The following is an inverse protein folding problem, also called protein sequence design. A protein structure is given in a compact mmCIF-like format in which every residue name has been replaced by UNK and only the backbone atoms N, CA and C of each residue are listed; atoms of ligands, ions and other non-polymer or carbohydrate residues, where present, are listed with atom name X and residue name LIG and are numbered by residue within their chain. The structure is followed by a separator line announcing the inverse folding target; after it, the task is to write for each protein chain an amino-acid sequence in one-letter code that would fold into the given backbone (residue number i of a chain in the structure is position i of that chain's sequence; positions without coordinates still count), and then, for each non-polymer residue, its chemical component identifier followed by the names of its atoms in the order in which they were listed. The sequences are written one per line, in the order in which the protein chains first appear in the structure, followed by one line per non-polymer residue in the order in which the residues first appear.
data_IF_819667759900
#
_entry.id   IF_819667759900
#
_cell.length_a   1.000
_cell.length_b   1.000
_cell.length_c   1.000
_cell.angle_alpha   90.00
_cell.angle_beta   90.00
_cell.angle_gamma   90.00
#
_symmetry.space_group_name_H-M   'P 1'
#
loop_
_entity.id
_entity.type
_entity.pdbx_description
1 polymer ?
#
# COMPACT_ATOMS: atom_id res chain seq x y z
N UNK A 1 -10.09 4.22 -18.08
CA UNK A 1 -11.09 4.33 -17.07
C UNK A 1 -10.33 4.37 -16.06
N UNK A 2 -9.94 5.22 -15.41
CA UNK A 2 -9.13 4.94 -13.82
C UNK A 2 -9.94 3.99 -12.84
N UNK A 3 -9.56 3.16 -12.57
CA UNK A 3 -10.39 1.78 -11.85
C UNK A 3 -9.91 2.31 -10.37
N UNK A 4 -10.97 2.92 -9.82
CA UNK A 4 -11.32 3.36 -8.34
C UNK A 4 -10.64 2.79 -7.47
N UNK A 5 -9.36 2.79 -7.35
CA UNK A 5 -8.43 1.78 -6.20
C UNK A 5 -9.04 1.78 -4.25
N UNK A 6 -10.22 1.46 -4.39
CA UNK A 6 -10.91 2.04 -3.36
C UNK A 6 -10.55 0.22 -2.38
N UNK A 7 -9.63 0.46 -1.35
CA UNK A 7 -9.70 -0.77 -0.45
C UNK A 7 -10.41 -1.15 0.43
N UNK A 8 -11.43 -2.68 0.10
CA UNK A 8 -12.31 -2.82 0.94
C UNK A 8 -12.54 -3.71 1.90
N UNK A 9 -11.76 -4.53 2.27
CA UNK A 9 -11.61 -5.11 3.37
C UNK A 9 -10.47 -5.53 3.39
N UNK A 10 -8.84 -5.87 4.42
CA UNK A 10 -8.03 -5.65 5.01
C UNK A 10 -8.38 -7.20 5.26
N UNK A 11 -6.99 -8.10 4.53
CA UNK A 11 -6.69 -9.13 4.62
C UNK A 11 -5.49 -9.59 5.94
N UNK A 12 -5.49 -10.60 6.29
CA UNK A 12 -3.85 -11.19 6.98
C UNK A 12 -4.25 -12.37 6.00
N UNK A 13 -2.71 -12.62 6.22
CA UNK A 13 -1.85 -13.94 5.31
C UNK A 13 -0.75 -14.31 6.27
N UNK A 14 -0.09 -15.42 6.61
CA UNK A 14 0.86 -16.33 6.71
C UNK A 14 1.44 -17.04 5.66
N UNK A 15 2.77 -16.59 5.35
CA UNK A 15 3.52 -17.46 4.36
C UNK A 15 4.59 -18.46 5.21
N UNK A 16 4.90 -19.96 5.13
CA UNK A 16 5.74 -20.41 5.53
C UNK A 16 7.44 -20.61 4.61
N UNK A 17 8.28 -20.23 4.85
CA UNK A 17 9.43 -20.05 3.97
C UNK A 17 9.41 -19.76 2.94
N UNK A 18 8.59 -18.47 2.38
CA UNK A 18 8.69 -17.54 1.24
C UNK A 18 10.02 -17.64 0.71
N UNK A 19 9.83 -17.70 -1.24
CA UNK A 19 11.06 -16.70 -1.80
C UNK A 19 10.90 -15.45 -1.32
N UNK A 20 12.01 -15.10 -0.59
CA UNK A 20 12.09 -13.35 -0.46
C UNK A 20 13.46 -12.82 -0.68
N UNK A 21 13.28 -11.59 -1.45
CA UNK A 21 14.15 -10.76 -1.72
C UNK A 21 14.23 -9.31 -1.49
N UNK A 22 15.51 -8.70 -1.03
CA UNK A 22 15.18 -7.22 -1.03
C UNK A 22 15.50 -6.56 -2.38
N UNK A 23 14.66 -5.69 -3.47
CA UNK A 23 14.87 -5.63 -4.17
C UNK A 23 15.31 -3.64 -3.96
N UNK A 24 16.23 -3.45 -4.08
CA UNK A 24 16.84 -1.72 -4.61
C UNK A 24 16.32 -1.26 -5.84
N UNK A 25 15.36 -0.10 -5.86
CA UNK A 25 15.60 0.61 -7.21
C UNK A 25 15.20 2.15 -6.44
N UNK A 26 14.36 3.09 -7.00
CA UNK A 26 13.84 4.33 -6.21
C UNK A 26 13.24 4.14 -5.31
N UNK A 27 12.51 3.25 -4.46
CA UNK A 27 11.94 2.66 -3.80
C UNK A 27 12.94 1.28 -3.33
N UNK A 28 12.77 1.00 -2.09
CA UNK A 28 13.53 -0.59 -1.39
C UNK A 28 12.48 -1.23 -1.67
N UNK A 29 12.16 -2.50 -1.81
CA UNK A 29 10.93 -3.19 -1.71
C UNK A 29 11.24 -4.93 -1.14
N UNK A 30 11.27 -5.53 -0.16
CA UNK A 30 10.87 -6.72 -0.46
C UNK A 30 9.84 -7.70 -0.85
N UNK A 31 10.36 -8.47 -1.66
CA UNK A 31 9.55 -9.31 -2.78
C UNK A 31 9.00 -10.27 -1.59
N UNK A 32 8.08 -11.00 -1.39
CA UNK A 32 7.70 -12.25 -0.79
C UNK A 32 6.81 -13.19 -2.09
N UNK A 33 7.32 -14.43 -2.27
CA UNK A 33 6.48 -15.29 -2.58
C UNK A 33 6.11 -16.36 -2.59
N UNK A 34 4.96 -17.00 -2.98
CA UNK A 34 4.80 -18.40 -2.47
C UNK A 34 3.83 -19.03 -3.80
N UNK A 35 4.94 -19.94 -4.36
CA UNK A 35 4.12 -20.57 -5.28
C UNK A 35 3.26 -19.36 -6.74
N UNK A 36 2.38 -19.14 -7.31
CA UNK A 36 2.58 -17.91 -8.40
C UNK A 36 2.45 -17.01 -7.93
N UNK A 37 1.85 -16.46 -6.37
CA UNK A 37 1.40 -15.40 -5.54
C UNK A 37 2.70 -14.43 -5.46
N UNK A 38 2.79 -13.12 -5.77
CA UNK A 38 4.12 -12.28 -5.25
C UNK A 38 3.09 -11.21 -4.66
N UNK A 39 4.12 -10.88 -3.41
CA UNK A 39 3.74 -9.61 -2.35
C UNK A 39 4.59 -8.63 -2.26
N UNK A 40 4.39 -7.62 -2.44
CA UNK A 40 5.47 -6.49 -1.92
C UNK A 40 5.54 -5.82 -0.74
N UNK A 41 6.32 -5.18 -0.24
CA UNK A 41 6.06 -4.89 1.10
C UNK A 41 7.48 -3.64 0.87
N UNK A 42 7.02 -2.25 0.72
CA UNK A 42 7.59 -1.35 0.37
C UNK A 42 8.51 -0.73 1.69
N UNK A 43 9.35 -0.97 1.61
CA UNK A 43 10.34 -0.58 3.51
C UNK A 43 10.50 0.72 3.80
N UNK A 44 9.87 1.77 2.63
CA UNK A 44 9.83 2.79 3.43
C UNK A 44 8.45 2.85 4.18
N UNK A 45 7.84 2.01 4.14
CA UNK A 45 6.25 1.96 4.93
C UNK A 45 6.06 0.75 5.49
N UNK A 46 7.05 0.08 6.40
CA UNK A 46 7.01 -0.96 7.36
C UNK A 46 7.74 -0.10 8.42
N UNK A 47 7.97 -1.32 9.57
CA UNK A 47 8.61 -0.89 10.67
C UNK A 47 10.49 -0.26 10.29
N UNK A 48 10.60 0.31 11.56
CA UNK A 48 12.23 0.89 11.23
C UNK A 48 13.02 -0.06 10.63
N UNK A 49 12.93 -1.35 11.68
CA UNK A 49 13.45 -2.49 11.62
C UNK A 49 13.76 -3.19 10.39
N UNK A 50 13.02 -2.66 9.24
CA UNK A 50 12.76 -3.63 8.27
C UNK A 50 12.97 -2.23 7.36
N UNK A 51 12.70 -1.07 7.31
CA UNK A 51 13.86 -0.11 6.45
C UNK A 51 14.87 -0.13 7.11
N UNK A 52 15.79 -0.61 8.05
CA UNK A 52 16.92 -0.27 8.09
C UNK A 52 17.72 -1.99 7.56
N UNK A 53 16.78 -3.46 7.49
CA UNK A 53 16.99 -4.18 6.97
C UNK A 53 17.30 -3.92 5.36
N UNK A 54 16.45 -3.01 4.81
CA UNK A 54 16.58 -2.92 3.66
C UNK A 54 17.34 -1.57 2.80
N UNK A 55 18.17 -0.60 3.96
CA UNK A 55 19.10 -0.10 3.90
C UNK A 55 20.03 -0.46 3.61
N UNK A 56 20.26 -1.83 4.75
CA UNK A 56 21.99 -2.17 5.13
C UNK A 56 22.28 -3.57 3.91
N UNK A 57 20.75 -3.53 3.32
CA UNK A 57 21.26 -4.76 2.22
C UNK A 57 21.87 -4.06 0.82
N UNK A 58 22.45 -5.13 0.04
CA UNK A 58 22.84 -4.62 -1.11
C UNK A 58 21.69 -4.94 -2.43
N UNK A 59 22.12 -4.11 -3.63
CA UNK A 59 20.97 -3.78 -4.92
C UNK A 59 20.02 -4.89 -5.03
N UNK A 60 20.50 -6.42 -4.32
CA UNK A 60 19.68 -7.35 -4.38
C UNK A 60 20.26 -8.50 -3.92
N UNK A 61 19.42 -8.67 -2.70
CA UNK A 61 19.86 -9.63 -1.19
C UNK A 61 18.32 -10.83 -1.37
N UNK A 62 19.06 -11.92 -0.98
CA UNK A 62 17.93 -12.83 -0.86
C UNK A 62 18.03 -12.87 0.76
N UNK A 63 16.51 -12.87 1.18
CA UNK A 63 16.73 -12.92 2.45
C UNK A 63 16.11 -14.82 2.51
N UNK A 64 16.42 -15.18 3.95
CA UNK A 64 16.00 -16.29 4.25
C UNK A 64 14.64 -16.33 5.59
N UNK A 65 13.68 -16.20 5.18
CA UNK A 65 12.60 -16.03 6.17
C UNK A 65 12.25 -17.47 6.43
N UNK A 66 11.97 -17.35 7.39
CA UNK A 66 11.22 -18.68 8.18
C UNK A 66 9.82 -18.77 8.06
N UNK A 67 9.38 -17.89 8.70
CA UNK A 67 7.62 -17.20 8.54
C UNK A 67 7.68 -15.86 8.36
N UNK A 68 6.50 -15.33 7.56
CA UNK A 68 6.34 -13.90 7.50
C UNK A 68 4.55 -13.84 7.88
N UNK A 69 4.14 -13.30 8.74
CA UNK A 69 2.47 -12.72 8.56
C UNK A 69 2.09 -11.43 8.20
N UNK A 70 1.73 -11.15 6.99
CA UNK A 70 1.32 -9.67 6.79
C UNK A 70 -0.32 -9.37 7.06
N UNK A 71 -0.34 -7.74 6.45
CA UNK A 71 -1.64 -7.36 5.85
C UNK A 71 -1.87 -7.21 4.60
N UNK A 72 -3.12 -6.99 3.79
CA UNK A 72 -2.99 -6.90 2.61
C UNK A 72 -4.26 -6.19 2.31
N UNK A 73 -4.46 -5.33 1.32
CA UNK A 73 -6.12 -4.60 1.21
C UNK A 73 -6.38 -5.48 0.28
N UNK A 74 -7.42 -5.73 0.46
CA UNK A 74 -8.49 -6.18 -0.95
C UNK A 74 -8.88 -5.30 -1.80
N UNK A 75 -9.36 -5.05 -2.98
CA UNK A 75 -10.55 -4.39 -3.36
C UNK A 75 -11.33 -4.97 -3.80
N UNK A 76 -12.36 -4.23 -4.79
CA UNK A 76 -13.50 -5.25 -5.50
C UNK A 76 -13.43 -5.53 -6.66
N UNK A 77 -12.19 -5.26 -7.35
CA UNK A 77 -11.87 -5.80 -8.53
C UNK A 77 -11.13 -6.87 -8.63
N UNK A 78 -10.97 -8.30 -9.04
CA UNK A 78 -9.82 -9.23 -8.89
C UNK A 78 -8.61 -8.61 -9.53
N UNK A 79 -7.63 -8.49 -8.81
CA UNK A 79 -6.40 -8.56 -9.61
C UNK A 79 -5.95 -9.76 -10.95
N UNK A 80 -5.66 -8.82 -11.62
CA UNK A 80 -5.12 -9.50 -12.96
C UNK A 80 -3.73 -10.64 -12.82
N UNK A 81 -3.99 -11.94 -13.34
CA UNK A 81 -2.64 -13.03 -13.38
C UNK A 81 -1.26 -12.08 -12.78
N UNK A 82 -0.82 -12.69 -12.01
CA UNK A 82 0.53 -11.94 -11.93
C UNK A 82 0.83 -10.52 -11.47
N UNK A 83 -0.13 -10.10 -10.81
CA UNK A 83 -0.28 -8.74 -10.54
C UNK A 83 -0.04 -8.39 -8.87
N UNK A 84 1.05 -7.89 -8.39
CA UNK A 84 2.06 -7.94 -7.43
C UNK A 84 0.70 -7.16 -6.01
N UNK A 85 0.45 -7.74 -4.99
CA UNK A 85 -0.36 -7.28 -3.94
C UNK A 85 0.63 -6.53 -2.67
N UNK A 86 0.07 -5.19 -2.87
CA UNK A 86 1.06 -4.36 -1.74
C UNK A 86 0.94 -4.69 -0.72
N UNK A 87 1.56 -4.97 0.74
CA UNK A 87 1.25 -5.79 1.67
C UNK A 87 1.99 -4.76 3.17
N UNK A 88 2.02 -4.91 4.34
CA UNK A 88 2.69 -4.74 5.43
C UNK A 88 2.78 -5.94 6.07
N UNK A 89 3.91 -6.04 6.56
CA UNK A 89 4.72 -7.01 7.17
C UNK A 89 3.89 -6.66 9.29
N UNK A 90 3.53 -7.51 9.18
CA UNK A 90 3.44 -7.78 10.79
C UNK A 90 3.87 -8.54 11.70
N UNK A 91 4.23 -9.22 11.15
CA UNK A 91 5.53 -10.34 11.71
C UNK A 91 6.55 -11.32 10.95
N UNK A 92 7.85 -10.97 11.17
CA UNK A 92 8.81 -11.51 10.41
C UNK A 92 9.59 -12.59 11.36
N UNK A 93 10.07 -13.77 10.87
CA UNK A 93 10.98 -14.90 11.16
C UNK A 93 12.16 -14.49 10.66
N UNK A 94 13.08 -14.18 10.64
CA UNK A 94 14.20 -14.33 9.69
C UNK A 94 14.75 -15.71 9.81
N UNK A 95 15.73 -16.27 9.36
CA UNK A 95 17.06 -17.36 9.45
C UNK A 95 18.11 -16.49 9.30
N UNK A 96 18.76 -16.30 10.26
CA UNK A 96 20.08 -16.24 10.36
C UNK A 96 21.07 -16.96 9.86
N UNK A 97 22.44 -16.63 8.94
CA UNK A 97 23.05 -18.10 8.31
C UNK A 97 23.51 -18.64 9.40
N UNK A 98 24.08 -18.00 10.47
CA UNK A 98 24.54 -18.58 11.09
C UNK A 98 23.31 -19.13 12.60
N UNK A 99 22.94 -20.57 12.51
CA UNK A 99 21.98 -21.37 13.00
C UNK A 99 21.48 -21.23 14.62
N UNK A 100 22.33 -20.19 15.43
CA UNK A 100 21.77 -20.06 16.43
C UNK A 100 21.07 -19.00 17.13
N UNK A 101 20.29 -17.92 16.37
CA UNK A 101 19.56 -16.32 16.14
C UNK A 101 18.95 -16.70 15.29
N UNK A 102 17.96 -16.60 15.68
CA UNK A 102 16.29 -16.25 14.42
C UNK A 102 15.87 -14.74 15.48
N UNK A 103 15.86 -13.53 14.26
CA UNK A 103 15.11 -12.82 14.43
C UNK A 103 13.90 -12.27 14.51
N UNK A 104 13.09 -12.18 15.48
CA UNK A 104 12.12 -12.02 15.20
C UNK A 104 11.57 -10.48 15.43
N UNK A 105 10.88 -9.75 14.30
CA UNK A 105 10.18 -8.65 13.68
C UNK A 105 9.36 -8.61 14.36
N UNK A 106 8.36 -7.24 15.04
CA UNK A 106 6.93 -7.57 15.16
C UNK A 106 6.50 -6.01 15.18
N UNK A 107 5.56 -5.68 14.03
CA UNK A 107 5.24 -4.40 14.09
C UNK A 107 4.36 -4.01 15.10
N UNK A 108 4.25 -2.77 15.55
CA UNK A 108 3.83 -2.00 16.39
C UNK A 108 2.23 -1.86 16.03
N UNK A 109 1.43 -1.30 16.57
CA UNK A 109 -0.02 -1.24 16.26
C UNK A 109 0.09 0.33 15.22
N UNK A 110 0.76 0.92 15.51
CA UNK A 110 1.20 2.94 15.48
C UNK A 110 1.56 2.27 13.62
N UNK A 111 2.79 1.51 13.76
CA UNK A 111 3.49 1.22 12.51
C UNK A 111 1.88 1.17 11.42
N UNK A 112 1.06 -0.14 11.76
CA UNK A 112 -0.22 -0.64 11.09
C UNK A 112 -0.69 0.57 10.53
N UNK A 113 -1.27 1.29 11.72
CA UNK A 113 -2.22 2.40 11.28
C UNK A 113 -1.83 3.49 10.61
N UNK A 114 -0.48 3.95 10.34
CA UNK A 114 0.34 4.52 9.40
C UNK A 114 0.19 3.94 8.45
N UNK A 115 0.68 2.74 7.73
CA UNK A 115 0.23 2.44 6.87
C UNK A 115 -0.92 2.06 6.05
N UNK A 116 -2.17 2.28 6.90
CA UNK A 116 -3.55 1.60 6.32
C UNK A 116 -3.59 3.00 6.30
N UNK A 117 -3.64 4.24 6.91
CA UNK A 117 -3.95 5.68 6.48
C UNK A 117 -3.09 6.40 5.12
N UNK A 118 -1.95 5.79 4.80
CA UNK A 118 -1.28 6.40 3.42
C UNK A 118 -2.11 5.38 2.33
N UNK A 119 -1.99 4.39 2.77
CA UNK A 119 -3.19 3.55 1.20
C UNK A 119 -4.21 4.62 0.81
N UNK A 120 -4.88 4.94 2.38
CA UNK A 120 -6.36 6.15 1.86
C UNK A 120 -6.04 7.27 1.27
N UNK A 121 -4.60 7.62 1.61
CA UNK A 121 -4.38 9.13 1.25
C UNK A 121 -4.41 9.90 0.07
N UNK A 122 -4.13 8.92 -1.50
CA UNK A 122 -4.33 9.41 -2.32
C UNK A 122 -6.42 9.24 -2.22
N UNK A 123 -7.12 8.32 -2.27
CA UNK A 123 -8.22 8.25 -1.84
C UNK A 123 -9.01 9.46 -1.50
N UNK A 124 -8.82 10.23 -0.39
CA UNK A 124 -9.08 11.50 0.00
C UNK A 124 -9.05 12.46 -0.37
N UNK A 125 -7.46 13.12 -1.38
CA UNK A 125 -7.41 13.55 -2.07
C UNK A 125 -8.06 13.82 -3.13
N UNK A 126 -8.12 12.64 -4.15
CA UNK A 126 -9.27 12.48 -4.78
C UNK A 126 -10.89 12.60 -4.69
N UNK A 127 -11.36 12.05 -3.64
CA UNK A 127 -12.37 12.74 -3.19
C UNK A 127 -12.65 14.38 -2.86
N UNK A 128 -11.60 15.19 -2.44
CA UNK A 128 -11.66 16.28 -2.14
C UNK A 128 -11.50 17.27 -3.50
N UNK A 129 -11.01 16.77 -4.61
CA UNK A 129 -10.80 17.22 -5.77
C UNK A 129 -11.98 17.26 -6.35
N UNK A 130 -12.91 15.79 -6.20
CA UNK A 130 -14.17 16.06 -7.06
C UNK A 130 -15.70 16.94 -6.39
N UNK A 131 -15.41 16.79 -4.98
CA UNK A 131 -15.74 17.75 -4.29
C UNK A 131 -16.07 19.11 -4.38
N UNK A 132 -14.41 19.55 -4.90
CA UNK A 132 -14.44 20.73 -5.47
C UNK A 132 -14.76 21.12 -6.63
N UNK A 133 -14.45 19.95 -7.13
CA UNK A 133 -15.26 20.56 -8.63
C UNK A 133 -16.58 20.28 -8.98
N UNK A 134 -17.38 19.73 -7.98
CA UNK A 134 -18.76 19.73 -8.14
C UNK A 134 -19.56 20.92 -7.80
N UNK A 135 -19.05 21.91 -6.65
CA UNK A 135 -19.33 22.85 -6.14
C UNK A 135 -18.94 23.57 -6.98
N UNK A 136 -17.78 23.75 -7.82
CA UNK A 136 -17.67 24.54 -9.07
C UNK A 136 -18.34 24.92 -9.71
N UNK A 137 -19.05 23.43 -10.23
CA UNK A 137 -20.07 23.34 -11.39
C UNK A 137 -20.89 23.93 -10.81
N UNK A 138 -21.78 23.90 -9.51
CA UNK A 138 -22.65 24.37 -9.02
C UNK A 138 -22.86 25.72 -8.58
N UNK A 139 -21.59 26.61 -8.78
CA UNK A 139 -21.98 27.88 -8.68
C UNK A 139 -22.28 28.42 -10.17
N UNK A 140 -21.29 27.74 -10.82
CA UNK A 140 -21.48 28.07 -12.30
C UNK A 140 -22.74 28.12 -12.91
N UNK A 141 -23.44 27.26 -12.42
CA UNK A 141 -24.64 26.75 -12.75
C UNK A 141 -25.64 27.99 -12.46
N UNK A 142 -25.46 28.04 -11.00
CA UNK A 142 -26.20 29.31 -10.43
C UNK A 142 -26.17 30.87 -10.88
N UNK A 143 -24.88 31.08 -10.70
CA UNK A 143 -24.39 32.37 -11.90
C UNK A 143 -25.41 32.49 -12.73
N UNK A 144 -24.94 31.15 -14.06
CA UNK A 144 -25.76 31.14 -15.29
C UNK A 144 -27.23 31.52 -15.12
N UNK A 145 -28.04 31.27 -13.87
CA UNK A 145 -29.71 31.33 -13.94
C UNK A 145 -29.37 32.67 -13.42
N UNK A 146 -29.00 33.06 -12.33
CA UNK A 146 -29.05 34.62 -12.10
C UNK A 146 -28.69 35.75 -13.25
N UNK A 147 -27.78 35.28 -14.13
CA UNK A 147 -27.66 36.33 -15.29
C UNK A 147 -28.66 36.12 -16.31
N UNK A 148 -29.35 34.74 -16.42
CA UNK A 148 -30.50 34.56 -17.63
C UNK A 148 -31.58 35.21 -16.64
N UNK A 149 -31.89 35.36 -15.54
CA UNK A 149 -33.10 36.19 -15.10
C UNK A 149 -33.49 37.64 -15.16
N UNK A 150 -31.76 37.91 -14.90
CA UNK A 150 -31.31 39.23 -14.73
C UNK A 150 -32.08 39.99 -16.70
N UNK A 151 -31.17 38.80 -17.83
CA UNK A 151 -31.75 39.19 -19.25
C UNK A 151 -33.02 39.44 -19.64
N UNK A 152 -33.95 38.42 -18.91
CA UNK A 152 -35.77 38.21 -18.99
C UNK A 152 -36.25 39.62 -18.72
N UNK A 153 -36.25 40.28 -17.16
CA UNK A 153 -36.39 41.48 -16.99
C UNK A 153 -36.34 43.13 -17.40
N UNK A 154 -35.07 42.75 -18.77
CA UNK A 154 -34.77 44.28 -19.19
C UNK A 154 -35.48 44.06 -20.82
#
# INVERSE_FOLDING_TARGET
MPKVWLPVKTKILSLQHPESKIVKGKISNIVLQQNAKKYIANCAWQMPEIEQLCESSTHQQQLKIQSVQFIYLTTAWQPSKGAKEQVFIQSIILESEHHTQQSHLLASHVNQQLWIKAQYKFVHIIRLLLILNILHMAVAFIVKIKSLDRKVLD
#
